data_IF_409783729640
#
_entry.id   IF_409783729640
#
_cell.length_a   1.000
_cell.length_b   1.000
_cell.length_c   1.000
_cell.angle_alpha   90.00
_cell.angle_beta   90.00
_cell.angle_gamma   90.00
#
_symmetry.space_group_name_H-M   'P 1'
#
loop_
_entity.id
_entity.type
_entity.pdbx_description
1 polymer ?
#
# COMPACT_ATOMS: atom_id res chain seq x y z
N UNK A 1 -25.88 -13.88 8.07
CA UNK A 1 -25.09 -13.22 6.92
C UNK A 1 -24.28 -14.17 6.40
N UNK A 2 -23.63 -14.29 5.45
CA UNK A 2 -22.59 -14.65 5.22
C UNK A 2 -21.26 -13.21 4.62
N UNK A 3 -20.58 -13.67 4.92
CA UNK A 3 -19.09 -12.70 4.84
C UNK A 3 -18.15 -13.21 3.52
N UNK A 4 -18.52 -12.76 2.15
CA UNK A 4 -17.88 -13.21 0.94
C UNK A 4 -16.75 -12.78 1.35
N UNK A 5 -16.48 -11.28 1.71
CA UNK A 5 -14.78 -10.70 1.52
C UNK A 5 -14.02 -11.64 2.57
N UNK A 6 -14.85 -12.04 3.67
CA UNK A 6 -13.79 -13.24 4.46
C UNK A 6 -13.52 -14.21 4.34
N UNK A 7 -14.59 -14.90 3.42
CA UNK A 7 -14.23 -15.97 2.71
C UNK A 7 -13.62 -16.42 1.86
N UNK A 8 -13.11 -15.40 0.38
CA UNK A 8 -12.41 -15.02 -0.36
C UNK A 8 -11.32 -14.74 0.14
N UNK A 9 -10.92 -14.25 1.57
CA UNK A 9 -9.61 -14.53 2.39
C UNK A 9 -9.02 -15.15 2.90
N UNK A 10 -9.85 -15.68 3.20
CA UNK A 10 -9.81 -17.29 3.57
C UNK A 10 -8.67 -18.65 2.65
N UNK A 11 -9.59 -18.55 1.75
CA UNK A 11 -9.75 -19.42 0.47
C UNK A 11 -7.98 -19.15 -0.14
N UNK A 12 -8.26 -17.50 -0.33
CA UNK A 12 -6.46 -17.00 -1.02
C UNK A 12 -5.87 -17.55 0.17
N UNK A 13 -5.63 -17.49 1.59
CA UNK A 13 -5.03 -18.21 2.62
C UNK A 13 -4.35 -19.51 2.57
N UNK A 14 -5.61 -20.52 1.73
CA UNK A 14 -5.65 -22.05 2.21
C UNK A 14 -4.81 -22.00 1.05
N UNK A 15 -4.89 -21.74 -0.35
CA UNK A 15 -3.99 -21.90 -1.73
C UNK A 15 -2.99 -21.35 -1.74
N UNK A 16 -2.25 -20.41 -0.84
CA UNK A 16 -0.79 -19.92 -1.49
C UNK A 16 0.09 -19.66 -0.07
N UNK A 17 -0.34 -20.23 1.20
CA UNK A 17 0.60 -20.44 2.35
C UNK A 17 0.99 -19.07 2.66
N UNK A 18 0.45 -18.09 2.39
CA UNK A 18 0.78 -16.80 3.27
C UNK A 18 -0.67 -15.86 3.04
N UNK A 19 -0.40 -14.78 4.04
CA UNK A 19 -1.97 -14.00 3.48
C UNK A 19 -1.79 -12.74 2.29
N UNK A 20 -2.60 -12.24 2.03
CA UNK A 20 -3.07 -11.48 0.50
C UNK A 20 -2.46 -10.27 0.86
N UNK A 21 -1.93 -9.77 2.47
CA UNK A 21 -1.02 -8.50 2.78
C UNK A 21 0.46 -8.57 2.46
N UNK A 22 0.87 -10.17 2.33
CA UNK A 22 2.18 -10.72 2.28
C UNK A 22 2.55 -11.15 0.68
N UNK A 23 1.77 -12.10 0.26
CA UNK A 23 1.72 -12.48 -1.09
C UNK A 23 1.85 -11.65 -2.09
N UNK A 24 1.39 -10.73 -2.07
CA UNK A 24 1.41 -9.48 -3.45
C UNK A 24 3.02 -9.59 -3.86
N UNK A 25 3.88 -9.85 -2.69
CA UNK A 25 5.48 -9.35 -2.61
C UNK A 25 6.11 -10.63 -3.09
N UNK A 26 4.95 -11.49 -3.51
CA UNK A 26 6.23 -12.78 -4.49
C UNK A 26 5.17 -12.70 -6.25
N UNK A 27 4.90 -11.29 -6.32
CA UNK A 27 4.07 -11.40 -7.77
C UNK A 27 4.46 -11.04 -8.65
N UNK A 28 4.94 -10.70 -9.90
CA UNK A 28 5.24 -9.83 -11.00
C UNK A 28 3.75 -8.56 -11.33
N UNK A 29 4.60 -7.51 -11.23
CA UNK A 29 3.60 -6.51 -11.73
C UNK A 29 2.40 -6.70 -12.41
N UNK A 30 2.65 -7.39 -13.97
CA UNK A 30 1.46 -7.78 -14.25
C UNK A 30 0.58 -9.31 -13.38
N UNK A 31 1.31 -9.85 -12.81
CA UNK A 31 0.15 -10.74 -11.76
C UNK A 31 -0.22 -10.11 -11.15
N UNK A 32 0.16 -9.17 -10.37
CA UNK A 32 -0.41 -7.98 -9.15
C UNK A 32 -1.62 -7.86 -9.73
N UNK A 33 -1.34 -7.23 -10.74
CA UNK A 33 -2.32 -6.07 -11.89
C UNK A 33 -3.88 -7.29 -11.49
N UNK A 34 -3.20 -8.52 -12.40
CA UNK A 34 -4.61 -8.76 -12.72
C UNK A 34 -5.28 -9.51 -11.25
N UNK A 35 -4.42 -9.22 -10.14
CA UNK A 35 -5.46 -10.06 -9.05
C UNK A 35 -5.33 -8.80 -7.90
N UNK A 36 -5.22 -8.00 -8.11
CA UNK A 36 -4.93 -6.47 -6.80
C UNK A 36 -6.32 -6.83 -6.57
N UNK A 37 -7.43 -6.94 -6.79
CA UNK A 37 -8.42 -7.02 -6.01
C UNK A 37 -8.67 -7.71 -4.97
N UNK A 38 -8.10 -8.81 -4.61
CA UNK A 38 -7.78 -9.93 -3.63
C UNK A 38 -7.48 -8.92 -2.42
N UNK A 39 -6.12 -8.53 -2.98
CA UNK A 39 -5.20 -7.31 -2.05
C UNK A 39 -6.13 -5.83 -1.34
N UNK A 40 -6.95 -5.35 -2.51
CA UNK A 40 -7.83 -4.66 -2.41
C UNK A 40 -8.72 -4.87 -0.96
N UNK A 41 -9.55 -5.81 -1.35
CA UNK A 41 -10.74 -6.55 -0.72
C UNK A 41 -9.86 -6.80 0.82
N UNK A 42 -8.84 -7.06 1.08
CA UNK A 42 -8.01 -7.77 2.61
C UNK A 42 -7.70 -6.18 2.96
N UNK A 43 -7.27 -5.26 2.62
CA UNK A 43 -6.78 -4.06 3.07
C UNK A 43 -8.37 -3.47 3.42
N UNK A 44 -9.28 -3.37 2.49
CA UNK A 44 -10.71 -2.41 2.81
C UNK A 44 -11.45 -3.30 3.85
N UNK A 45 -11.10 -4.62 3.98
CA UNK A 45 -11.68 -5.41 5.22
C UNK A 45 -11.68 -5.25 6.87
N UNK A 46 -10.01 -4.96 6.47
CA UNK A 46 -8.74 -4.63 7.65
C UNK A 46 -9.42 -2.81 7.84
N UNK A 47 -8.78 -2.38 7.45
CA UNK A 47 -9.30 -0.87 7.89
C UNK A 47 -10.42 0.11 8.30
N UNK A 48 -11.64 -0.71 7.82
CA UNK A 48 -12.98 -0.83 7.92
C UNK A 48 -13.15 -1.55 9.67
N UNK A 49 -12.71 -2.90 9.71
CA UNK A 49 -12.81 -3.14 11.00
C UNK A 49 -12.18 -2.82 12.22
N UNK A 50 -11.02 -2.21 11.60
CA UNK A 50 -9.76 -1.93 12.51
C UNK A 50 -9.79 -0.42 13.47
N UNK A 51 -10.67 0.20 12.76
CA UNK A 51 -10.39 1.57 13.07
C UNK A 51 -9.30 2.50 12.75
N UNK A 52 -8.11 1.64 12.51
CA UNK A 52 -6.71 2.28 12.27
C UNK A 52 -6.53 3.73 11.10
N UNK A 53 -7.34 3.13 10.27
CA UNK A 53 -7.56 4.63 9.46
C UNK A 53 -8.29 5.54 9.60
N UNK A 54 -8.36 6.82 9.09
CA UNK A 54 -9.22 8.20 9.17
C UNK A 54 -10.12 7.71 8.43
N UNK A 55 -11.81 7.71 8.76
CA UNK A 55 -12.89 7.82 8.71
C UNK A 55 -12.95 8.42 7.23
N UNK A 56 -12.39 9.61 7.06
CA UNK A 56 -12.50 10.15 5.50
C UNK A 56 -11.62 9.35 4.67
N UNK A 57 -10.70 8.84 5.14
CA UNK A 57 -9.86 7.88 3.81
C UNK A 57 -10.77 6.43 3.79
N UNK A 58 -11.05 6.13 4.62
CA UNK A 58 -12.42 4.98 4.39
C UNK A 58 -13.40 5.29 3.11
N UNK A 59 -13.76 6.21 3.73
CA UNK A 59 -15.17 7.00 3.19
C UNK A 59 -14.73 7.42 1.74
N UNK A 60 -13.43 8.16 1.47
CA UNK A 60 -12.76 8.26 -0.29
C UNK A 60 -13.07 6.79 -0.93
N UNK A 61 -12.60 5.57 0.06
CA UNK A 61 -12.58 4.48 -0.75
C UNK A 61 -13.76 3.49 -1.34
N UNK A 62 -15.25 4.00 -0.54
CA UNK A 62 -16.39 3.41 -0.64
C UNK A 62 -17.08 4.81 -1.92
N UNK A 63 -16.12 6.19 -2.29
CA UNK A 63 -17.35 6.89 -2.96
C UNK A 63 -16.06 7.13 -4.65
N UNK A 64 -15.02 6.89 -4.32
CA UNK A 64 -14.26 7.83 -5.37
C UNK A 64 -14.25 6.15 -6.37
N UNK A 65 -14.42 6.43 -7.66
CA UNK A 65 -13.67 5.59 -8.61
C UNK A 65 -11.96 4.83 -8.83
N UNK A 66 -12.71 3.76 -8.71
CA UNK A 66 -11.25 2.93 -8.74
C UNK A 66 -9.78 3.44 -9.42
N UNK A 67 -9.85 3.98 -10.59
CA UNK A 67 -9.00 4.78 -11.60
C UNK A 67 -8.44 6.10 -10.67
N UNK A 68 -9.21 6.52 -10.12
CA UNK A 68 -8.86 8.07 -8.69
C UNK A 68 -8.50 7.28 -7.79
N UNK A 69 -8.13 6.54 -7.46
CA UNK A 69 -7.92 6.37 -5.97
C UNK A 69 -6.68 6.16 -5.25
N UNK A 70 -5.46 6.66 -6.48
CA UNK A 70 -4.18 6.53 -6.24
C UNK A 70 -4.04 7.25 -4.91
N UNK A 71 -4.16 8.71 -4.65
CA UNK A 71 -3.88 9.61 -3.30
C UNK A 71 -4.36 8.86 -2.67
N UNK A 72 -5.50 8.51 -2.78
CA UNK A 72 -6.09 7.69 -1.51
C UNK A 72 -5.27 6.60 -0.46
N UNK A 73 -4.98 5.35 -1.77
CA UNK A 73 -3.85 4.77 -1.33
C UNK A 73 -2.59 5.28 -0.67
N UNK A 74 -1.92 6.30 -1.27
CA UNK A 74 -0.57 6.42 -1.01
C UNK A 74 -0.93 7.44 0.71
N UNK A 75 -1.81 8.19 0.67
CA UNK A 75 -2.30 8.38 2.45
C UNK A 75 -2.34 7.65 2.96
N UNK A 76 -2.91 6.63 2.80
CA UNK A 76 -3.07 5.43 4.18
C UNK A 76 -1.82 4.53 3.84
N UNK A 77 -1.05 4.16 2.79
CA UNK A 77 0.57 3.50 2.82
C UNK A 77 1.37 4.17 3.75
N UNK A 78 1.27 5.73 3.59
CA UNK A 78 2.39 6.77 4.57
C UNK A 78 1.53 6.30 6.38
N UNK A 79 0.24 6.35 6.30
CA UNK A 79 -0.27 6.52 7.48
C UNK A 79 0.19 5.10 8.18
N UNK A 80 -0.11 4.19 7.62
CA UNK A 80 0.79 2.90 8.52
C UNK A 80 2.00 2.46 8.32
N UNK A 81 2.52 3.17 7.75
CA UNK A 81 4.21 3.01 7.40
C UNK A 81 4.38 3.75 8.50
N UNK A 82 3.83 4.92 9.53
CA UNK A 82 4.29 5.68 10.34
C UNK A 82 3.62 5.00 11.83
N UNK A 83 2.58 4.16 11.59
CA UNK A 83 1.91 3.60 12.93
C UNK A 83 3.02 2.47 13.17
N UNK A 84 3.69 1.71 12.41
CA UNK A 84 4.34 0.44 12.57
C UNK A 84 5.68 1.21 13.33
N UNK A 85 5.99 2.43 13.43
CA UNK A 85 7.49 2.48 13.97
C UNK A 85 8.59 1.76 13.57
N UNK A 86 8.82 1.24 12.46
CA UNK A 86 9.78 0.52 12.13
C UNK A 86 10.14 -1.68 12.84
N UNK A 87 8.53 -1.44 13.04
CA UNK A 87 8.49 -3.00 13.86
C UNK A 87 7.67 -3.96 12.84
N UNK A 88 8.19 -3.92 11.91
CA UNK A 88 7.66 -4.74 10.20
C UNK A 88 6.36 -5.41 10.78
N UNK A 89 5.49 -4.95 11.07
CA UNK A 89 4.48 -5.87 11.49
C UNK A 89 3.12 -5.55 10.74
N UNK A 90 1.71 -6.02 11.24
CA UNK A 90 0.63 -5.74 10.36
C UNK A 90 0.69 -4.34 9.61
N UNK A 91 0.97 -3.27 9.96
CA UNK A 91 0.59 -2.13 9.70
C UNK A 91 1.84 -1.79 8.51
N UNK A 92 2.54 -1.86 8.67
CA UNK A 92 3.97 -2.39 7.41
C UNK A 92 3.35 -3.23 6.52
N UNK A 93 2.90 -4.38 6.89
CA UNK A 93 2.06 -5.03 5.67
C UNK A 93 0.93 -3.98 4.96
N UNK A 94 0.22 -3.96 5.82
CA UNK A 94 -1.10 -2.73 5.00
C UNK A 94 -0.56 -1.63 4.14
N UNK A 95 0.34 -0.89 4.75
CA UNK A 95 1.18 0.04 3.87
C UNK A 95 1.80 -0.22 2.81
N UNK A 96 2.59 -1.28 2.63
CA UNK A 96 2.89 -1.94 1.60
C UNK A 96 2.22 -2.78 0.40
N UNK A 97 0.93 -3.01 0.99
CA UNK A 97 -0.68 -3.05 0.18
C UNK A 97 -1.07 -1.96 -0.73
N UNK A 98 -1.61 -0.67 0.43
CA UNK A 98 -1.84 0.18 -0.28
C UNK A 98 -0.78 0.94 -0.97
N UNK A 99 0.60 1.05 -0.99
CA UNK A 99 1.30 1.00 -1.88
C UNK A 99 1.62 0.19 -3.43
N UNK A 100 1.72 -1.04 -3.34
CA UNK A 100 1.31 -1.55 -4.38
C UNK A 100 -0.34 -1.57 -5.40
N UNK A 101 -1.35 -1.19 -4.65
CA UNK A 101 -2.91 -0.67 -5.21
C UNK A 101 -2.58 0.75 -5.97
N UNK A 102 -1.88 1.55 -4.72
CA UNK A 102 -1.70 3.14 -6.06
C UNK A 102 -0.42 2.45 -7.56
N UNK A 103 0.73 2.02 -6.82
CA UNK A 103 1.68 1.86 -8.33
C UNK A 103 0.80 1.32 -9.32
N UNK A 104 0.34 0.61 -9.07
CA UNK A 104 -1.04 -0.15 -10.37
C UNK A 104 -1.81 1.34 -10.85
N UNK A 105 -1.92 2.18 -10.75
CA UNK A 105 -2.76 3.24 -11.17
C UNK A 105 -1.93 3.82 -11.84
N UNK A 106 -0.52 3.51 -12.39
CA UNK A 106 0.88 4.18 -12.58
C UNK A 106 0.77 5.62 -11.71
N UNK A 107 0.87 5.34 -10.78
CA UNK A 107 1.50 6.68 -9.63
C UNK A 107 2.94 6.78 -9.50
N UNK A 108 3.37 7.36 -9.54
CA UNK A 108 4.63 7.87 -8.70
C UNK A 108 5.19 7.70 -7.47
N UNK A 109 4.43 8.25 -6.78
CA UNK A 109 4.40 7.58 -5.33
C UNK A 109 4.65 6.61 -4.98
N UNK A 110 3.47 6.05 -5.46
CA UNK A 110 2.94 4.63 -4.93
C UNK A 110 3.94 3.86 -5.48
N UNK A 111 4.84 3.81 -6.80
CA UNK A 111 5.94 3.20 -6.52
C UNK A 111 7.11 3.29 -6.01
N UNK A 112 7.43 4.92 -5.61
CA UNK A 112 8.51 4.84 -4.75
C UNK A 112 8.50 4.39 -3.25
N UNK A 113 7.08 4.16 -3.28
CA UNK A 113 6.58 3.47 -1.48
C UNK A 113 6.66 2.35 -1.62
N UNK A 114 6.23 2.04 -3.04
CA UNK A 114 6.45 0.22 -3.14
C UNK A 114 7.46 -0.18 -3.53
N UNK A 115 8.65 0.61 -3.92
CA UNK A 115 10.08 0.15 -4.36
C UNK A 115 10.73 -0.46 -2.63
N UNK A 116 10.39 1.21 -1.84
CA UNK A 116 10.90 1.02 -0.24
C UNK A 116 9.94 0.05 0.44
N UNK A 117 9.00 -0.57 0.10
CA UNK A 117 8.20 -1.29 1.15
C UNK A 117 9.27 -2.66 0.72
N UNK A 118 9.50 -3.09 -0.63
CA UNK A 118 9.89 -4.13 -0.85
C UNK A 118 11.85 -4.35 -0.86
N UNK A 119 12.39 -2.90 -0.43
CA UNK A 119 13.92 -3.38 0.07
C UNK A 119 14.46 -3.43 1.67
N UNK A 120 13.15 -3.36 2.78
CA UNK A 120 13.55 -3.61 3.67
C UNK A 120 13.93 -4.49 3.90
N UNK A 121 15.07 -4.55 4.71
CA UNK A 121 16.00 -5.88 4.98
C UNK A 121 15.28 -7.26 5.53
N UNK A 122 14.24 -6.74 6.65
CA UNK A 122 14.22 -7.82 7.56
C UNK A 122 12.81 -8.53 7.10
N UNK A 123 12.14 -8.64 5.81
CA UNK A 123 11.18 -9.20 5.26
C UNK A 123 11.24 -10.57 4.87
N UNK A 124 11.20 -11.44 5.52
CA UNK A 124 12.04 -12.88 5.26
C UNK A 124 11.16 -13.68 4.53
N UNK A 125 11.18 -12.94 2.94
CA UNK A 125 11.61 -12.97 1.47
C UNK A 125 13.08 -12.84 1.22
N UNK A 126 13.58 -14.14 0.66
CA UNK A 126 14.83 -14.44 -0.25
C UNK A 126 14.70 -13.12 -0.88
N UNK A 127 16.24 -12.54 -0.89
CA UNK A 127 16.48 -11.14 -1.38
C UNK A 127 16.62 -11.25 -2.92
N UNK A 128 16.59 -12.33 -3.51
CA UNK A 128 16.25 -12.65 -5.00
C UNK A 128 14.81 -12.53 -5.57
N UNK A 129 14.19 -13.16 -4.81
CA UNK A 129 12.27 -12.98 -5.11
C UNK A 129 12.22 -11.06 -5.02
N UNK A 130 12.82 -10.58 -3.96
CA UNK A 130 12.67 -9.33 -3.59
C UNK A 130 12.77 -8.41 -5.30
N UNK A 131 14.22 -8.68 -5.56
CA UNK A 131 14.76 -7.77 -6.62
C UNK A 131 13.95 -8.03 -8.19
N UNK A 132 13.55 -9.50 -7.71
CA UNK A 132 13.00 -10.09 -9.07
C UNK A 132 11.54 -8.84 -9.27
N UNK A 133 10.84 -9.01 -8.45
CA UNK A 133 9.20 -8.03 -7.94
C UNK A 133 9.92 -6.91 -8.43
N UNK A 134 10.84 -6.23 -7.77
CA UNK A 134 10.88 -5.25 -7.43
C UNK A 134 11.24 -4.58 -9.18
N UNK A 135 12.35 -5.26 -9.82
CA UNK A 135 12.32 -5.28 -11.42
C UNK A 135 11.38 -5.10 -12.60
N UNK A 136 10.42 -5.68 -11.85
CA UNK A 136 9.18 -6.10 -12.94
C UNK A 136 8.35 -5.04 -12.99
N UNK A 137 8.22 -4.52 -11.17
CA UNK A 137 7.29 -2.99 -11.23
C UNK A 137 7.95 -1.84 -12.32
N UNK A 138 9.70 -1.80 -12.08
CA UNK A 138 10.60 -0.82 -12.36
C UNK A 138 10.16 -1.04 -14.16
N UNK A 139 10.12 -2.21 -14.08
CA UNK A 139 10.08 -2.26 -15.95
C UNK A 139 9.17 -2.03 -16.44
N UNK A 140 7.53 -2.25 -15.56
CA UNK A 140 6.55 -2.32 -16.74
C UNK A 140 6.02 -0.78 -16.12
N UNK A 141 6.43 0.14 -15.32
CA UNK A 141 6.02 1.65 -14.33
C UNK A 141 6.88 2.32 -14.20
N UNK A 142 8.65 1.87 -14.12
CA UNK A 142 9.19 2.77 -13.60
C UNK A 142 9.81 3.96 -14.38
N UNK A 143 9.12 3.84 -15.47
CA UNK A 143 9.51 5.18 -16.41
C UNK A 143 8.93 6.26 -16.04
N UNK A 144 7.91 6.21 -15.77
CA UNK A 144 7.30 7.56 -14.83
C UNK A 144 8.49 8.51 -14.08
N UNK A 145 9.65 7.44 -13.50
CA UNK A 145 10.21 8.03 -11.82
C UNK A 145 11.49 9.02 -12.75
N UNK A 146 11.54 10.07 -13.55
CA UNK A 146 12.35 10.84 -13.97
C UNK A 146 12.12 11.74 -12.96
N UNK A 147 12.86 13.09 -12.93
CA UNK A 147 13.64 14.07 -12.44
C UNK A 147 12.34 14.84 -12.08
N UNK A 148 11.50 15.33 -13.31
CA UNK A 148 10.56 15.85 -13.60
C UNK A 148 9.28 15.53 -12.64
N UNK A 149 8.87 14.78 -13.00
CA UNK A 149 8.00 13.85 -12.14
C UNK A 149 8.43 14.19 -10.79
N UNK A 150 9.26 13.28 -10.28
CA UNK A 150 9.80 13.74 -8.88
C UNK A 150 9.39 14.67 -8.29
N UNK A 151 9.76 15.64 -8.97
CA UNK A 151 9.74 17.39 -8.40
C UNK A 151 8.37 17.93 -8.31
N UNK A 152 7.62 17.55 -8.89
CA UNK A 152 5.92 17.45 -9.10
C UNK A 152 5.17 16.68 -7.65
N UNK A 153 5.77 15.56 -7.39
CA UNK A 153 5.26 15.18 -6.36
C UNK A 153 5.17 15.76 -4.74
N UNK A 154 3.99 16.22 -4.37
CA UNK A 154 4.04 17.01 -2.93
C UNK A 154 4.28 16.25 -1.72
N UNK A 155 5.23 15.97 -1.50
CA UNK A 155 5.48 15.58 -0.26
C UNK A 155 4.75 15.95 1.20
N UNK A 156 4.69 17.17 0.65
CA UNK A 156 4.17 17.86 2.29
C UNK A 156 2.67 17.80 1.87
N UNK A 157 1.83 17.48 1.39
CA UNK A 157 0.70 16.77 1.18
C UNK A 157 0.36 15.81 2.25
N UNK A 158 1.43 14.98 1.50
CA UNK A 158 1.02 13.07 1.83
C UNK A 158 1.80 13.30 2.84
N UNK A 159 2.29 14.40 3.92
CA UNK A 159 2.89 14.60 5.13
C UNK A 159 1.81 14.85 6.41
N UNK A 160 0.48 15.80 5.81
CA UNK A 160 -0.38 16.30 6.30
C UNK A 160 -1.20 15.77 7.89
N UNK A 161 -1.38 14.27 7.31
CA UNK A 161 -1.69 13.41 8.52
C UNK A 161 -1.20 13.62 9.68
N UNK A 162 0.44 14.04 9.66
CA UNK A 162 1.47 13.81 10.67
C UNK A 162 1.40 15.69 11.33
N UNK A 163 1.11 16.63 10.91
CA UNK A 163 1.02 18.10 11.38
C UNK A 163 -0.19 17.93 12.54
N UNK A 164 -0.05 16.84 13.92
CA UNK A 164 0.18 17.82 14.87
C UNK A 164 0.68 18.86 15.60
N UNK A 165 -0.30 19.70 15.29
CA UNK A 165 0.44 21.15 15.36
C UNK A 165 1.04 20.72 16.85
N UNK A 166 2.40 21.55 15.92
CA UNK A 166 3.45 21.80 17.56
C UNK A 166 3.24 22.58 18.02
N UNK A 167 2.63 22.56 19.29
CA UNK A 167 1.70 23.16 20.33
C UNK A 167 2.47 25.25 19.63
N UNK A 168 1.72 25.65 18.79
CA UNK A 168 1.32 26.89 18.94
C UNK A 168 0.71 27.57 19.91
N UNK A 169 1.95 28.00 20.96
CA UNK A 169 1.85 28.83 21.86
C UNK A 169 1.18 28.01 23.12
N UNK A 170 2.04 27.15 24.30
CA UNK A 170 2.00 27.52 25.56
C UNK A 170 3.16 28.66 26.03
N UNK A 171 2.28 29.89 26.38
CA UNK A 171 2.79 31.11 27.56
C UNK A 171 2.47 30.92 28.44
#
# INVERSE_FOLDING_TARGET
>A
MRNIALEDQLDALRDRGSGPLSWWRTLSCSSFIADARVVETAVISIISVSRLAPPALISEIAAIPDDELAPTWNDLAVNFFSMDSMSLGLCYEIGGSCAALSARQVDPLGSILLLKALSEPYIMLDPETRIYVAGSWLAERGTLLNQTTLSSIDWWQTARGYQLPLLAGEA
#
